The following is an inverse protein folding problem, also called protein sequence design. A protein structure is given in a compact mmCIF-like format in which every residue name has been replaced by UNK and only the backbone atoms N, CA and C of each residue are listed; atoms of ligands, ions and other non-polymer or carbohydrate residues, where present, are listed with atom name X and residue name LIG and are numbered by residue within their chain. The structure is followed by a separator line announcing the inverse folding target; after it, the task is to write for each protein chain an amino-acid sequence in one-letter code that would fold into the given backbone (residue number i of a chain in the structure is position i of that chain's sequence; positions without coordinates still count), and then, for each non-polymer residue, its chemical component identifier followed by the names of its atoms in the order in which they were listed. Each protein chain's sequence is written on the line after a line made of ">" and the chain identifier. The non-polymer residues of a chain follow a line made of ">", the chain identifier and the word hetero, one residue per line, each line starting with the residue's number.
data_IF_786781768758
#
_entry.id   IF_786781768758
#
_cell.length_a   1.000
_cell.length_b   1.000
_cell.length_c   1.000
_cell.angle_alpha   90.00
_cell.angle_beta   90.00
_cell.angle_gamma   90.00
#
_symmetry.space_group_name_H-M   'P 1'
#
loop_
_entity.id
_entity.type
_entity.pdbx_description
1 polymer ?
#
# COMPACT_ATOMS: atom_id res chain seq x y z
N UNK A 1 -2.63 -22.13 -14.28
CA UNK A 1 -3.52 -22.51 -12.69
C UNK A 1 -4.66 -22.56 -13.39
N UNK A 2 -5.39 -22.53 -12.47
CA UNK A 2 -6.60 -22.32 -11.60
C UNK A 2 -6.71 -20.80 -11.61
N UNK A 3 -8.27 -19.60 -12.25
CA UNK A 3 -8.23 -18.32 -11.13
C UNK A 3 -9.65 -18.91 -10.73
N UNK A 4 -9.77 -18.99 -9.35
CA UNK A 4 -10.67 -19.00 -8.51
C UNK A 4 -11.96 -17.65 -8.86
N UNK A 5 -13.30 -18.21 -9.05
CA UNK A 5 -14.52 -17.65 -8.58
C UNK A 5 -14.45 -17.65 -7.43
N UNK A 6 -14.51 -16.31 -6.69
CA UNK A 6 -15.34 -16.26 -5.17
C UNK A 6 -17.14 -16.02 -4.84
N UNK A 7 -17.26 -16.77 -3.86
CA UNK A 7 -18.69 -16.64 -3.65
C UNK A 7 -18.64 -15.47 -2.61
N UNK A 8 -20.34 -15.78 -2.10
CA UNK A 8 -20.71 -14.73 -1.41
C UNK A 8 -19.86 -15.08 0.45
N UNK A 9 -18.84 -16.50 0.52
CA UNK A 9 -18.35 -16.92 1.44
C UNK A 9 -17.45 -15.94 2.07
N UNK A 10 -17.01 -15.59 3.03
CA UNK A 10 -15.79 -14.80 3.48
C UNK A 10 -14.77 -15.62 3.45
N UNK A 11 -14.34 -16.00 2.70
CA UNK A 11 -12.93 -17.50 2.59
C UNK A 11 -12.21 -17.18 0.50
N UNK A 12 -11.24 -16.70 1.23
CA UNK A 12 -10.03 -17.14 -0.06
C UNK A 12 -9.56 -18.13 0.02
N UNK A 13 -8.78 -18.48 -1.31
CA UNK A 13 -8.31 -19.88 -1.69
C UNK A 13 -6.59 -19.38 -0.91
N UNK A 14 -5.75 -20.65 -0.87
CA UNK A 14 -4.60 -20.35 -0.31
C UNK A 14 -4.08 -19.68 -1.46
N UNK A 15 -3.22 -18.30 -1.08
CA UNK A 15 -2.53 -17.49 -1.75
C UNK A 15 -1.13 -18.56 -2.56
N UNK A 16 -0.51 -19.19 -2.73
CA UNK A 16 0.45 -20.52 -3.17
C UNK A 16 -0.44 -20.85 -4.55
N UNK A 17 -2.00 -21.49 -4.41
CA UNK A 17 -2.16 -21.52 -5.96
C UNK A 17 -2.35 -20.95 -6.98
N UNK A 18 -2.58 -19.58 -7.16
CA UNK A 18 -2.57 -18.66 -7.87
C UNK A 18 -1.40 -18.81 -9.07
N UNK A 19 -1.32 -18.02 -10.27
CA UNK A 19 -0.66 -18.05 -11.37
C UNK A 19 1.02 -17.40 -10.68
N UNK A 20 2.09 -17.27 -11.89
CA UNK A 20 3.51 -17.11 -11.56
C UNK A 20 3.46 -15.61 -11.27
N UNK A 21 2.55 -14.82 -11.57
CA UNK A 21 2.21 -13.50 -11.44
C UNK A 21 2.08 -12.90 -10.43
N UNK A 22 0.91 -14.32 -9.75
CA UNK A 22 0.24 -13.79 -8.45
C UNK A 22 -1.38 -13.93 -8.46
N UNK A 23 -1.47 -13.89 -9.92
CA UNK A 23 -3.43 -13.60 -10.03
C UNK A 23 -4.13 -14.75 -9.45
N UNK A 24 -5.24 -14.52 -8.52
CA UNK A 24 -5.73 -16.05 -7.60
C UNK A 24 -7.15 -15.88 -7.78
N UNK A 25 -7.56 -14.80 -7.93
CA UNK A 25 -9.10 -14.92 -7.79
C UNK A 25 -9.91 -13.88 -7.98
N UNK A 26 -10.97 -13.89 -8.94
CA UNK A 26 -11.78 -12.82 -9.27
C UNK A 26 -13.54 -13.06 -8.40
N UNK A 27 -14.12 -11.61 -8.40
CA UNK A 27 -15.90 -11.37 -8.26
C UNK A 27 -15.45 -11.11 -6.20
N UNK A 28 -17.00 -11.30 -6.07
CA UNK A 28 -16.64 -10.93 -4.33
C UNK A 28 -17.08 -9.83 -4.27
N UNK A 29 -16.96 -9.02 -3.39
CA UNK A 29 -16.95 -7.66 -3.15
C UNK A 29 -16.01 -7.28 -2.30
N UNK A 30 -15.80 -5.73 -1.83
CA UNK A 30 -15.00 -4.93 -1.47
C UNK A 30 -15.36 -4.53 -0.07
N UNK A 31 -16.17 -5.70 0.29
CA UNK A 31 -16.38 -5.22 2.16
C UNK A 31 -15.50 -5.09 2.70
N UNK A 32 -15.70 -4.77 4.57
CA UNK A 32 -14.08 -4.10 5.32
C UNK A 32 -13.82 -5.75 5.12
N UNK A 33 -14.89 -6.46 5.95
CA UNK A 33 -14.48 -7.54 6.12
C UNK A 33 -13.49 -8.64 4.93
N UNK A 34 -13.75 -8.29 4.13
CA UNK A 34 -13.13 -9.21 2.84
C UNK A 34 -11.82 -8.57 2.29
N UNK A 35 -11.70 -7.62 2.69
CA UNK A 35 -10.65 -6.77 2.65
C UNK A 35 -10.07 -7.00 3.40
N UNK A 36 -9.83 -7.07 4.78
CA UNK A 36 -9.18 -7.48 6.13
C UNK A 36 -8.58 -8.64 5.91
N UNK A 37 -9.52 -9.53 5.42
CA UNK A 37 -9.22 -11.25 5.25
C UNK A 37 -8.62 -11.08 4.13
N UNK A 38 -8.08 -10.38 3.31
CA UNK A 38 -7.68 -10.75 1.74
C UNK A 38 -6.01 -10.19 2.59
N UNK A 39 -5.66 -9.26 2.96
CA UNK A 39 -4.74 -8.36 3.34
C UNK A 39 -4.33 -9.00 4.66
N UNK A 40 -4.83 -10.02 5.39
CA UNK A 40 -4.55 -11.18 6.42
C UNK A 40 -3.59 -12.55 5.94
N UNK A 41 -3.80 -12.50 4.48
CA UNK A 41 -3.33 -13.50 3.98
C UNK A 41 -2.20 -12.44 2.45
N UNK A 42 -1.77 -11.37 2.45
CA UNK A 42 -1.20 -10.79 1.89
C UNK A 42 -1.45 -10.99 0.49
N UNK A 43 -3.20 -11.02 0.43
CA UNK A 43 -3.73 -10.38 -0.97
C UNK A 43 -4.29 -9.12 -0.87
N UNK A 44 -3.93 -8.57 -2.44
CA UNK A 44 -5.02 -7.59 -2.43
C UNK A 44 -5.76 -7.43 -3.59
N UNK A 45 -6.99 -6.26 -4.04
CA UNK A 45 -7.25 -6.33 -4.92
C UNK A 45 -6.68 -5.30 -5.93
N UNK A 46 -6.93 -5.39 -7.12
CA UNK A 46 -6.41 -4.58 -8.21
C UNK A 46 -6.55 -5.15 -9.51
N UNK A 47 -7.79 -3.87 -10.39
CA UNK A 47 -8.31 -3.89 -11.35
C UNK A 47 -8.60 -2.77 -12.20
N UNK A 48 -8.92 -3.15 -13.13
CA UNK A 48 -9.46 -1.92 -14.41
C UNK A 48 -11.30 -1.09 -14.14
N UNK A 49 -10.90 -0.38 -14.66
CA UNK A 49 -12.78 -0.15 -14.44
C UNK A 49 -13.55 -1.44 -15.65
N UNK A 50 -14.80 -1.56 -15.21
CA UNK A 50 -15.19 -2.29 -16.51
C UNK A 50 -14.22 -4.05 -16.01
N UNK A 51 -13.45 -4.40 -15.24
CA UNK A 51 -13.32 -5.44 -14.81
C UNK A 51 -13.86 -6.23 -13.95
N UNK A 52 -14.21 -7.19 -13.86
CA UNK A 52 -14.70 -7.68 -12.04
C UNK A 52 -13.62 -7.54 -11.46
N UNK A 53 -13.77 -7.28 -9.96
CA UNK A 53 -12.58 -7.38 -9.07
C UNK A 53 -11.64 -9.04 -9.08
N UNK A 54 -10.64 -8.09 -9.17
CA UNK A 54 -9.16 -9.29 -9.39
C UNK A 54 -8.61 -9.18 -8.16
N UNK A 55 -8.18 -10.35 -7.52
CA UNK A 55 -7.45 -10.45 -6.38
C UNK A 55 -5.85 -11.49 -6.75
N UNK A 56 -5.14 -10.74 -5.75
CA UNK A 56 -3.29 -11.22 -6.44
C UNK A 56 -2.42 -11.12 -4.88
N UNK A 57 -1.88 -11.82 -5.16
CA UNK A 57 -0.57 -12.39 -4.14
C UNK A 57 0.53 -12.83 -5.04
N UNK A 58 1.21 -12.03 -5.30
CA UNK A 58 2.50 -11.89 -6.16
C UNK A 58 3.50 -12.69 -5.57
N UNK A 59 4.80 -13.49 -6.03
CA UNK A 59 5.48 -14.32 -5.35
C UNK A 59 6.34 -14.06 -6.41
N UNK A 60 8.04 -13.90 -6.31
CA UNK A 60 7.89 -13.44 -4.59
C UNK A 60 7.44 -12.29 -4.14
N UNK A 61 7.81 -11.69 -2.78
CA UNK A 61 6.75 -10.07 -3.00
C UNK A 61 7.65 -9.22 -2.09
N UNK A 62 7.47 -7.80 -2.97
CA UNK A 62 8.13 -6.71 -2.58
C UNK A 62 7.94 -5.76 -1.99
N UNK A 63 8.89 -5.59 -0.65
CA UNK A 63 8.87 -4.96 0.44
C UNK A 63 10.08 -4.18 0.90
N UNK A 64 9.63 -3.14 1.56
CA UNK A 64 10.67 -2.19 2.82
C UNK A 64 10.74 -2.49 3.72
N UNK A 65 11.63 -3.11 4.49
CA UNK A 65 11.86 -3.25 5.99
C UNK A 65 12.12 -1.72 6.21
N UNK A 66 11.16 -1.21 7.71
CA UNK A 66 11.09 0.27 7.88
C UNK A 66 12.55 0.50 8.24
N UNK A 67 13.12 0.04 8.98
CA UNK A 67 14.23 0.06 9.54
C UNK A 67 15.81 -0.17 8.38
N UNK A 68 15.18 -0.17 6.88
CA UNK A 68 16.03 -0.29 5.97
C UNK A 68 15.95 0.97 4.56
N UNK A 69 15.03 1.53 5.10
CA UNK A 69 14.72 2.86 4.33
C UNK A 69 16.24 3.68 3.99
N UNK A 70 16.07 4.04 2.76
CA UNK A 70 17.38 4.21 2.12
C UNK A 70 16.87 5.63 2.24
N UNK A 71 17.67 6.24 2.38
CA UNK A 71 17.61 8.25 2.79
C UNK A 71 18.74 8.55 1.32
N UNK A 72 18.69 8.79 0.54
CA UNK A 72 19.98 9.35 -0.28
C UNK A 72 21.23 10.77 0.56
N UNK A 73 21.90 10.80 -0.32
CA UNK A 73 22.39 12.57 -0.13
C UNK A 73 21.35 13.58 -0.07
N UNK A 74 20.83 14.15 -1.11
CA UNK A 74 20.01 14.91 -1.38
C UNK A 74 18.91 14.77 -0.74
N UNK A 75 18.37 13.36 -0.29
CA UNK A 75 17.14 13.82 0.33
C UNK A 75 17.68 14.49 1.97
N UNK A 76 18.44 14.02 2.57
CA UNK A 76 19.09 14.18 3.66
C UNK A 76 19.01 15.96 3.63
N UNK A 77 19.34 16.43 3.01
CA UNK A 77 19.28 18.11 2.48
C UNK A 77 18.27 18.73 2.44
N UNK A 78 17.45 17.94 1.97
CA UNK A 78 15.84 18.38 1.62
C UNK A 78 15.34 18.14 3.43
N UNK A 79 15.06 17.12 3.53
CA UNK A 79 14.54 17.11 5.37
C UNK A 79 15.40 17.91 6.29
N UNK A 80 16.29 18.26 6.17
CA UNK A 80 16.70 18.92 7.18
C UNK A 80 16.78 20.80 6.67
N UNK A 81 15.88 20.81 5.70
CA UNK A 81 15.53 22.49 5.16
C UNK A 81 14.48 22.63 5.61
N UNK A 82 13.45 21.59 6.16
CA UNK A 82 12.12 21.75 6.67
C UNK A 82 11.15 22.53 6.31
N UNK A 83 11.08 22.34 4.80
CA UNK A 83 10.43 22.91 3.79
C UNK A 83 8.60 22.03 3.92
N UNK A 84 8.94 21.03 4.01
CA UNK A 84 7.83 20.38 4.18
C UNK A 84 6.89 19.85 5.34
N UNK A 85 5.65 20.12 5.41
CA UNK A 85 5.23 19.51 6.84
C UNK A 85 4.59 18.14 6.47
N UNK A 86 4.68 17.66 7.30
CA UNK A 86 3.88 16.06 7.21
C UNK A 86 3.23 15.80 8.39
N UNK A 87 1.53 15.20 8.03
CA UNK A 87 0.99 14.84 9.49
C UNK A 87 0.57 13.30 8.60
N UNK A 88 -0.59 12.89 9.26
CA UNK A 88 -0.46 11.58 9.17
C UNK A 88 -2.31 11.70 9.70
N UNK A 89 -3.11 10.78 8.80
CA UNK A 89 -4.52 10.94 8.81
C UNK A 89 -5.06 12.37 8.56
N UNK A 90 -4.65 13.30 8.27
CA UNK A 90 -5.02 14.31 8.49
C UNK A 90 -6.00 15.10 6.85
N UNK A 91 -6.18 14.51 6.35
CA UNK A 91 -7.02 14.41 4.41
C UNK A 91 -6.96 13.36 4.15
N UNK A 92 -6.75 11.87 4.60
CA UNK A 92 -7.20 10.67 3.98
C UNK A 92 -7.99 10.60 2.24
N UNK A 93 -8.28 11.51 2.23
CA UNK A 93 -10.07 11.92 0.85
C UNK A 93 -9.14 12.43 0.15
N UNK A 94 -8.07 13.60 0.55
CA UNK A 94 -7.39 14.13 -0.40
C UNK A 94 -6.18 13.38 -0.98
N UNK A 95 -5.65 12.67 0.08
CA UNK A 95 -4.57 11.40 -0.54
C UNK A 95 -5.04 10.63 -1.34
N UNK A 96 -6.15 9.87 -1.09
CA UNK A 96 -6.47 8.96 -2.36
C UNK A 96 -7.47 9.25 -3.39
N UNK A 97 -7.92 10.89 -3.51
CA UNK A 97 -8.41 11.36 -4.93
C UNK A 97 -7.44 11.75 -5.65
N UNK A 98 -5.88 12.07 -5.34
CA UNK A 98 -4.91 12.73 -5.60
C UNK A 98 -4.25 11.59 -6.37
N UNK A 99 -4.22 10.37 -5.81
CA UNK A 99 -3.66 9.01 -5.95
C UNK A 99 -4.78 8.95 -7.34
N UNK A 100 -5.78 8.78 -7.52
CA UNK A 100 -6.73 8.52 -8.69
C UNK A 100 -6.49 9.49 -9.69
N UNK A 101 -6.36 10.60 -9.82
CA UNK A 101 -6.47 11.74 -10.60
C UNK A 101 -4.94 11.75 -11.24
N UNK A 102 -4.03 11.55 -10.64
CA UNK A 102 -2.62 11.33 -11.05
C UNK A 102 -2.28 10.21 -11.88
N UNK A 103 -3.41 9.00 -11.22
CA UNK A 103 -2.78 7.71 -12.07
C UNK A 103 -4.06 7.45 -13.39
N UNK A 104 -4.94 8.59 -13.60
CA UNK A 104 -5.47 8.86 -15.01
C UNK A 104 -4.76 9.61 -15.60
N UNK A 105 -4.04 10.46 -15.63
CA UNK A 105 -3.47 11.18 -16.77
C UNK A 105 -2.26 10.81 -17.32
N UNK A 106 -1.89 9.37 -16.57
CA UNK A 106 -0.63 8.59 -17.23
C UNK A 106 -1.05 7.43 -18.19
N UNK A 107 -1.46 6.36 -17.48
CA UNK A 107 -1.67 5.12 -17.67
C UNK A 107 -2.95 4.57 -17.40
N UNK A 108 -4.06 5.31 -17.49
CA UNK A 108 -5.38 5.08 -16.16
C UNK A 108 -5.35 4.79 -15.35
N UNK A 109 -6.48 4.06 -14.48
CA UNK A 109 -6.22 4.21 -13.11
C UNK A 109 -7.26 2.79 -12.48
N UNK A 110 -6.65 2.24 -11.40
CA UNK A 110 -7.34 1.02 -10.86
C UNK A 110 -7.66 1.20 -9.83
N UNK A 111 -7.75 2.92 -9.40
CA UNK A 111 -8.74 3.74 -8.32
C UNK A 111 -9.76 4.05 -8.78
N UNK A 112 -10.50 3.16 -8.96
CA UNK A 112 -12.56 3.47 -9.45
C UNK A 112 -12.95 4.29 -8.72
N UNK A 113 -14.37 4.60 -8.46
CA UNK A 113 -14.78 4.64 -7.21
C UNK A 113 -15.14 3.79 -5.91
N UNK A 114 -15.44 2.99 -6.74
CA UNK A 114 -16.43 1.54 -5.35
C UNK A 114 -14.66 1.35 -4.46
N UNK A 115 -13.64 1.14 -5.29
CA UNK A 115 -12.46 1.23 -4.85
C UNK A 115 -12.28 2.07 -3.43
N UNK A 116 -12.13 3.31 -3.93
CA UNK A 116 -12.19 4.76 -3.30
C UNK A 116 -13.18 4.78 -2.19
N UNK A 117 -14.42 3.98 -2.08
CA UNK A 117 -15.41 4.25 -1.07
C UNK A 117 -14.44 2.93 0.00
N UNK A 118 -14.37 1.55 -0.49
CA UNK A 118 -13.80 0.97 0.10
C UNK A 118 -12.76 1.28 1.25
N UNK A 119 -11.97 1.78 0.72
CA UNK A 119 -10.52 2.03 1.83
C UNK A 119 -10.60 3.72 2.52
N UNK A 120 -11.66 4.49 2.41
CA UNK A 120 -12.28 5.49 2.64
C UNK A 120 -12.76 4.79 4.20
N UNK A 121 -13.43 3.40 3.72
CA UNK A 121 -14.62 2.65 4.73
C UNK A 121 -13.46 2.03 6.14
N UNK A 122 -12.56 1.69 5.12
CA UNK A 122 -11.32 1.03 6.18
C UNK A 122 -10.60 1.95 7.44
N UNK A 123 -11.01 3.27 6.17
CA UNK A 123 -9.76 4.43 7.13
C UNK A 123 -10.80 4.93 8.70
N UNK A 124 -12.10 5.18 8.00
CA UNK A 124 -13.20 5.46 9.49
C UNK A 124 -12.83 4.34 9.93
N UNK A 125 -12.79 3.08 9.92
CA UNK A 125 -13.05 1.94 10.72
C UNK A 125 -11.57 1.92 11.83
N UNK A 126 -10.30 2.82 11.32
CA UNK A 126 -9.46 2.45 11.93
C UNK A 126 -7.62 1.45 11.22
N UNK A 127 -8.47 0.78 10.13
CA UNK A 127 -7.83 -0.36 9.31
C UNK A 127 -7.08 0.49 8.02
N UNK A 128 -6.73 2.02 7.99
CA UNK A 128 -6.31 2.37 6.40
C UNK A 128 -5.87 4.04 7.69
N UNK A 129 -4.36 4.21 6.89
CA UNK A 129 -3.61 5.45 7.42
C UNK A 129 -3.20 5.90 6.41
N UNK A 130 -3.74 7.38 6.16
CA UNK A 130 -2.86 7.99 5.03
C UNK A 130 -1.57 8.93 5.39
N UNK A 131 -0.52 9.29 4.91
CA UNK A 131 0.21 10.17 5.55
C UNK A 131 0.76 11.52 4.08
N UNK A 132 0.44 12.66 5.20
CA UNK A 132 0.35 13.99 3.85
C UNK A 132 1.29 14.80 3.92
N UNK A 133 2.04 15.07 2.80
CA UNK A 133 3.05 16.41 2.51
C UNK A 133 2.76 17.63 2.12
N UNK A 134 2.79 18.83 3.29
CA UNK A 134 2.03 20.18 2.72
C UNK A 134 3.53 20.26 2.33
N UNK A 135 3.04 21.77 1.75
CA UNK A 135 4.36 22.85 1.17
C UNK A 135 3.36 23.88 1.03
N UNK A 136 3.82 24.64 2.08
CA UNK A 136 3.06 26.71 1.90
C UNK A 136 1.18 26.03 2.43
N UNK A 137 0.85 25.14 3.27
CA UNK A 137 -0.50 24.99 3.67
C UNK A 137 -1.07 24.38 2.36
N UNK A 138 -0.40 23.46 1.34
CA UNK A 138 -1.18 22.76 0.09
C UNK A 138 -0.74 21.41 0.51
N UNK A 139 -1.57 20.61 -0.11
CA UNK A 139 -0.92 19.31 0.28
C UNK A 139 -0.42 18.48 -1.41
N UNK A 140 0.54 18.66 -1.22
CA UNK A 140 1.04 18.17 -2.60
C UNK A 140 2.02 17.03 -2.55
N UNK A 141 1.80 16.52 -2.02
CA UNK A 141 2.26 14.58 -2.60
C UNK A 141 1.58 14.36 -0.98
N UNK A 142 1.69 12.86 -0.35
CA UNK A 142 1.18 11.63 0.08
C UNK A 142 1.42 10.04 -0.09
N UNK A 143 0.89 9.44 0.82
CA UNK A 143 0.31 7.86 0.25
C UNK A 143 -0.69 7.55 1.50
N UNK A 144 -1.26 6.49 1.19
CA UNK A 144 -2.07 5.75 1.98
C UNK A 144 -2.10 4.07 1.90
N UNK A 145 -2.42 4.00 2.86
CA UNK A 145 -2.19 2.22 3.33
C UNK A 145 -3.20 1.71 4.26
N UNK A 146 -3.59 0.32 3.98
CA UNK A 146 -4.08 -0.37 5.11
C UNK A 146 -3.06 -0.84 6.02
N UNK A 147 -3.43 -1.03 7.06
CA UNK A 147 -2.66 -1.46 8.90
C UNK A 147 -3.31 -2.74 9.28
N UNK A 148 -3.05 -3.76 9.52
CA UNK A 148 -3.21 -4.87 10.00
C UNK A 148 -1.82 -4.95 11.20
N UNK A 149 -2.46 -5.17 12.65
CA UNK A 149 -1.34 -5.33 13.36
C UNK A 149 -0.30 -4.68 13.21
N UNK A 150 1.33 -5.15 12.84
CA UNK A 150 2.35 -4.46 12.83
C UNK A 150 2.93 -4.52 11.69
N UNK A 151 1.73 -4.87 10.47
CA UNK A 151 2.58 -4.90 9.01
C UNK A 151 1.30 -3.52 8.45
N UNK A 152 2.07 -2.61 7.67
CA UNK A 152 1.64 -1.50 6.72
C UNK A 152 1.45 -1.93 5.04
N UNK A 153 0.68 -2.00 4.66
CA UNK A 153 -0.08 -2.61 3.06
C UNK A 153 0.00 -1.09 2.00
N UNK A 154 1.06 -0.46 2.05
CA UNK A 154 1.34 0.61 1.12
C UNK A 154 0.25 0.40 -0.38
N UNK A 155 -0.71 1.10 -0.30
CA UNK A 155 -1.69 1.31 -1.54
C UNK A 155 -1.32 1.90 -3.09
N UNK A 156 -0.96 3.45 -2.34
CA UNK A 156 -0.65 4.13 -3.14
C UNK A 156 0.04 5.24 -2.76
N UNK A 157 0.48 6.14 -3.95
CA UNK A 157 1.25 7.16 -3.41
C UNK A 157 1.05 8.51 -4.53
N UNK A 158 1.17 9.49 -4.38
CA UNK A 158 1.08 10.91 -5.38
C UNK A 158 1.86 11.89 -4.42
N UNK A 159 2.08 12.48 -5.89
CA UNK A 159 3.93 13.75 -5.54
C UNK A 159 3.11 14.93 -7.02
N UNK A 160 2.83 16.05 -6.35
CA UNK A 160 2.43 17.37 -7.26
C UNK A 160 3.87 18.24 -7.69
N UNK A 161 4.40 17.73 -6.04
CA UNK A 161 6.07 18.39 -6.46
C UNK A 161 7.14 17.43 -6.16
N UNK A 162 8.52 17.84 -6.63
CA UNK A 162 9.61 16.93 -6.13
C UNK A 162 9.60 16.51 -4.50
N UNK A 163 10.06 15.31 -4.54
CA UNK A 163 10.47 14.83 -3.17
C UNK A 163 9.41 14.92 -2.19
N UNK A 164 7.51 14.63 -2.54
CA UNK A 164 6.83 14.88 -1.50
C UNK A 164 6.51 13.98 -1.18
N UNK A 165 5.99 12.51 -1.78
CA UNK A 165 6.25 11.61 -1.79
C UNK A 165 7.02 10.83 -1.02
N UNK A 166 8.31 10.83 -1.14
CA UNK A 166 9.68 10.59 -0.79
C UNK A 166 9.49 10.95 0.88
N UNK A 167 9.10 12.56 0.93
CA UNK A 167 9.44 12.39 2.45
C UNK A 167 8.19 12.00 3.29
N UNK A 168 6.84 11.75 2.42
CA UNK A 168 5.91 10.53 2.98
C UNK A 168 6.49 9.50 3.62
N UNK A 169 6.88 8.73 2.69
CA UNK A 169 7.41 7.59 2.75
C UNK A 169 8.33 7.15 3.67
N UNK A 170 9.20 8.58 3.70
CA UNK A 170 10.87 8.40 4.98
C UNK A 170 10.09 8.37 6.10
N UNK A 171 9.16 9.34 6.45
CA UNK A 171 8.85 9.90 7.65
C UNK A 171 7.85 8.59 8.06
N UNK A 172 7.04 8.11 7.03
CA UNK A 172 6.27 6.69 7.35
C UNK A 172 7.20 5.96 8.28
N UNK A 173 7.98 4.96 7.10
CA UNK A 173 8.92 4.12 7.61
C UNK A 173 9.84 4.58 9.01
N UNK A 174 10.25 5.73 9.15
CA UNK A 174 10.46 6.22 10.64
C UNK A 174 10.19 6.17 11.77
N UNK A 175 8.62 6.12 11.40
CA UNK A 175 7.41 6.17 12.74
C UNK A 175 7.30 4.52 12.82
N UNK A 176 6.96 3.53 11.58
CA UNK A 176 7.03 2.47 11.93
C UNK A 176 8.50 1.53 12.53
N UNK A 177 9.48 1.74 12.03
CA UNK A 177 10.91 1.31 12.68
C UNK A 177 10.48 1.79 14.22
N UNK A 178 10.01 2.77 14.36
CA UNK A 178 10.10 3.20 16.17
C UNK A 178 9.17 2.23 16.92
N UNK A 179 7.94 2.31 15.68
CA UNK A 179 7.01 1.12 16.58
C UNK A 179 7.11 -0.45 16.44
N UNK A 180 8.12 -0.93 15.96
CA UNK A 180 8.19 -2.28 15.23
C UNK A 180 7.69 -2.69 14.66
N UNK A 181 7.25 -2.20 13.62
CA UNK A 181 6.36 -2.74 12.44
C UNK A 181 7.55 -3.71 11.38
N UNK A 182 7.23 -5.03 11.26
CA UNK A 182 7.60 -5.66 10.12
C UNK A 182 8.18 -5.49 8.58
N UNK A 183 7.14 -4.89 8.11
CA UNK A 183 7.69 -4.37 6.58
C UNK A 183 6.27 -3.20 6.30
N UNK A 184 6.73 -2.69 5.46
CA UNK A 184 5.62 -2.34 4.48
C UNK A 184 5.64 -2.64 3.14
N UNK A 185 4.44 -3.40 2.52
CA UNK A 185 4.45 -3.65 1.67
C UNK A 185 4.38 -2.99 0.21
N UNK A 186 5.00 -3.39 -0.59
CA UNK A 186 4.81 -2.54 -1.95
C UNK A 186 4.30 -3.64 -2.93
N UNK A 187 4.27 -4.69 -2.72
CA UNK A 187 2.71 -5.40 -3.70
C UNK A 187 4.17 -5.78 -4.90
N UNK A 188 4.44 -4.95 -6.03
CA UNK A 188 4.73 -5.52 -7.39
C UNK A 188 5.92 -4.24 -7.11
N UNK A 189 7.10 -4.71 -7.60
CA UNK A 189 8.20 -4.02 -8.02
C UNK A 189 8.27 -2.59 -8.85
N UNK A 190 9.21 -1.47 -8.38
CA UNK A 190 9.26 -0.80 -8.93
C UNK A 190 10.41 -0.08 -8.77
N UNK A 191 11.20 0.40 -9.83
CA UNK A 191 12.79 1.30 -9.68
C UNK A 191 12.43 2.22 -8.44
N UNK A 192 11.66 2.82 -8.64
CA UNK A 192 11.95 4.08 -7.67
C UNK A 192 11.58 3.64 -6.09
N UNK A 193 10.76 2.90 -5.79
CA UNK A 193 10.53 1.80 -4.21
C UNK A 193 11.93 1.12 -4.15
N UNK A 194 12.87 0.81 -5.27
CA UNK A 194 13.82 -0.01 -5.12
C UNK A 194 15.13 1.15 -4.72
N UNK A 195 15.16 2.08 -5.52
CA UNK A 195 15.92 3.27 -4.80
C UNK A 195 15.96 3.52 -3.54
N UNK A 196 14.46 3.27 -2.76
CA UNK A 196 14.16 3.87 -1.23
C UNK A 196 14.54 2.67 -0.47
N UNK A 197 14.43 1.20 -1.14
CA UNK A 197 15.49 -0.15 0.25
C UNK A 197 14.23 -0.77 -0.07
N UNK A 198 13.68 -0.75 -0.98
CA UNK A 198 12.56 -2.13 -1.28
C UNK A 198 13.37 -3.33 -1.58
N UNK A 199 12.89 -4.55 -1.83
CA UNK A 199 13.75 -6.09 -2.04
C UNK A 199 12.43 -6.78 -2.21
N UNK A 200 12.87 -7.66 -3.31
CA UNK A 200 11.85 -9.01 -3.16
C UNK A 200 12.73 -9.90 -1.89
N UNK A 201 11.27 -10.25 -1.23
CA UNK A 201 11.75 -11.57 -0.51
C UNK A 201 10.66 -12.35 -0.68
N UNK A 202 11.67 -13.78 -0.86
CA UNK A 202 10.81 -15.19 -0.92
C UNK A 202 9.31 -15.31 0.02
N UNK A 203 8.51 -15.74 -0.66
CA UNK A 203 6.89 -15.85 -0.36
C UNK A 203 6.93 -16.31 1.29
N UNK A 204 7.71 -17.18 1.21
CA UNK A 204 7.84 -17.80 2.65
C UNK A 204 8.48 -17.16 3.83
N UNK A 205 9.10 -15.92 3.25
CA UNK A 205 9.76 -15.16 4.62
C UNK A 205 8.93 -14.07 4.74
N UNK A 206 8.25 -13.61 3.77
CA UNK A 206 6.59 -12.73 3.79
C UNK A 206 5.57 -13.22 4.68
N UNK A 207 4.94 -14.41 4.47
CA UNK A 207 4.23 -14.60 4.91
C UNK A 207 4.59 -15.06 6.81
N UNK A 208 5.70 -15.75 6.68
CA UNK A 208 6.37 -15.18 8.28
C UNK A 208 6.62 -14.05 8.96
N UNK A 209 7.06 -12.89 8.22
CA UNK A 209 6.39 -11.60 8.32
C UNK A 209 5.26 -11.49 8.69
N UNK A 210 4.54 -11.28 7.88
CA UNK A 210 3.34 -11.02 7.62
C UNK A 210 1.99 -11.88 9.17
N UNK A 211 2.58 -13.52 9.33
CA UNK A 211 2.39 -13.96 10.59
C UNK A 211 2.88 -13.40 11.92
N UNK A 212 3.52 -13.46 12.24
CA UNK A 212 4.70 -12.32 13.40
C UNK A 212 4.12 -10.98 14.03
N UNK A 213 3.69 -10.17 12.33
CA UNK A 213 3.33 -8.73 12.72
C UNK A 213 1.77 -8.66 13.04
N UNK A 214 1.02 -9.84 12.69
CA UNK A 214 -0.44 -10.01 12.56
C UNK A 214 -0.67 -10.19 14.24
N UNK A 215 -0.39 -11.76 14.68
CA UNK A 215 -0.41 -12.58 15.49
C UNK A 215 0.59 -12.61 17.03
N UNK A 216 1.84 -12.20 16.74
CA UNK A 216 2.72 -11.73 17.62
C UNK A 216 3.06 -10.63 18.45
#
# INVERSE_FOLDING_TARGET
>A
MAIYELSNELIFPNPELGEEDGLLAFGGDLSMERLLLAYSNGIFPWYNEGEPIMWWSPRPRFIIKPDEICISKSMRKIIRKSQFKVTFNNDFEGVISNCKSMRENNEGTWITDDMKDAYINLFKNGYAVSVETYLDDELVGGLYGVVIGRCYFGESMFSRVSNASKIALITLAEVLKEQNFEFIDCQVYTEHLESMGAKMVPFDEFKAMLHRGIYE
#
